data_IF_235896735925
#
_entry.id   IF_235896735925
#
_cell.length_a   1.000
_cell.length_b   1.000
_cell.length_c   1.000
_cell.angle_alpha   90.00
_cell.angle_beta   90.00
_cell.angle_gamma   90.00
#
_symmetry.space_group_name_H-M   'P 1'
#
loop_
_entity.id
_entity.type
_entity.pdbx_description
1 polymer ?
#
# COMPACT_ATOMS: atom_id res chain seq x y z
N UNK A 1 54.49 -8.76 71.74
CA UNK A 1 55.24 -7.50 71.08
C UNK A 1 55.42 -8.14 69.82
N UNK A 2 54.80 -8.10 68.99
CA UNK A 2 54.39 -7.14 67.66
C UNK A 2 56.12 -6.34 67.33
N UNK A 3 56.41 -7.13 65.74
CA UNK A 3 56.22 -6.25 64.63
C UNK A 3 56.85 -7.33 63.49
N UNK A 4 55.74 -7.43 62.82
CA UNK A 4 56.27 -7.83 61.30
C UNK A 4 57.07 -6.81 60.12
N UNK A 5 57.86 -7.51 58.88
CA UNK A 5 58.74 -7.33 58.26
C UNK A 5 59.14 -6.27 57.55
N UNK A 6 60.17 -5.78 57.21
CA UNK A 6 60.56 -5.14 55.52
C UNK A 6 62.17 -5.35 54.99
N UNK A 7 61.41 -5.62 53.66
CA UNK A 7 62.91 -5.27 52.61
C UNK A 7 64.10 -5.45 52.73
N UNK A 8 64.39 -6.32 52.31
CA UNK A 8 66.08 -6.10 51.31
C UNK A 8 66.16 -5.72 49.89
N UNK A 9 66.68 -5.14 49.40
CA UNK A 9 67.19 -4.85 48.59
C UNK A 9 68.62 -5.37 47.66
N UNK A 10 68.82 -5.90 46.57
CA UNK A 10 70.02 -5.93 45.63
C UNK A 10 70.70 -7.32 45.39
N UNK A 11 70.23 -7.65 44.28
CA UNK A 11 71.30 -7.95 43.25
C UNK A 11 70.70 -8.35 42.28
N UNK A 12 71.51 -8.11 41.35
CA UNK A 12 71.73 -8.40 39.77
C UNK A 12 72.19 -9.79 39.44
N UNK A 13 71.96 -10.33 37.86
CA UNK A 13 72.75 -11.03 37.08
C UNK A 13 71.77 -11.98 36.27
N UNK A 14 71.49 -12.28 34.92
CA UNK A 14 70.97 -13.56 34.35
C UNK A 14 70.21 -13.00 33.20
N UNK A 15 70.76 -12.63 32.21
CA UNK A 15 70.41 -12.22 30.88
C UNK A 15 69.48 -13.07 30.42
N UNK A 16 68.44 -13.04 29.14
CA UNK A 16 67.63 -13.17 28.36
C UNK A 16 66.53 -11.91 27.24
N UNK A 17 67.54 -12.11 26.37
CA UNK A 17 67.19 -10.77 25.66
C UNK A 17 65.85 -10.68 24.84
N UNK A 18 65.08 -9.56 24.66
CA UNK A 18 63.56 -9.19 23.86
C UNK A 18 63.56 -7.91 23.76
N UNK A 19 64.44 -7.03 23.04
CA UNK A 19 64.15 -5.99 22.61
C UNK A 19 62.62 -5.13 22.33
N UNK A 20 62.03 -4.67 23.35
CA UNK A 20 61.32 -4.04 22.38
C UNK A 20 61.45 -3.12 21.59
N UNK A 21 60.76 -2.63 20.45
CA UNK A 21 61.13 -1.57 19.41
C UNK A 21 59.66 -1.08 18.59
N UNK A 22 59.61 -0.02 19.19
CA UNK A 22 58.54 0.94 19.24
C UNK A 22 58.19 0.71 17.91
N UNK A 23 57.85 0.22 16.73
CA UNK A 23 57.46 0.46 15.09
C UNK A 23 55.85 1.45 15.09
N UNK A 24 56.54 3.06 14.79
CA UNK A 24 55.20 3.20 14.23
C UNK A 24 54.34 2.64 12.72
N UNK A 25 53.30 2.62 13.04
CA UNK A 25 52.87 1.87 11.79
C UNK A 25 52.90 3.16 10.74
N UNK A 26 52.87 2.75 9.43
CA UNK A 26 53.32 3.23 8.12
C UNK A 26 51.57 3.57 8.15
N UNK A 27 51.57 5.06 7.31
CA UNK A 27 50.41 5.88 6.61
C UNK A 27 50.54 4.97 5.75
N UNK A 28 49.71 4.10 5.15
CA UNK A 28 49.24 3.52 4.01
C UNK A 28 48.10 4.37 3.48
N UNK A 29 48.30 5.50 2.74
CA UNK A 29 47.41 5.55 1.52
C UNK A 29 46.62 4.50 0.88
N UNK A 30 45.80 4.14 0.91
CA UNK A 30 44.65 2.69 0.37
C UNK A 30 44.00 3.61 -1.02
N UNK A 31 44.35 4.05 -2.14
CA UNK A 31 43.54 4.10 -3.39
C UNK A 31 43.48 2.75 -3.97
N UNK A 32 42.55 2.21 -3.79
CA UNK A 32 42.29 0.90 -4.48
C UNK A 32 41.74 -0.29 -4.05
N UNK A 33 40.61 -0.92 -4.74
CA UNK A 33 39.16 -1.72 -4.39
C UNK A 33 38.99 -2.87 -3.15
N UNK A 34 38.03 -2.84 -2.62
CA UNK A 34 37.79 -4.05 -0.89
C UNK A 34 37.88 -5.06 -1.57
N UNK A 35 38.98 -6.11 -0.67
CA UNK A 35 38.93 -7.05 -0.20
C UNK A 35 38.13 -7.96 -0.08
N UNK A 36 37.74 -8.80 -0.18
CA UNK A 36 37.06 -10.46 -0.13
C UNK A 36 35.90 -10.46 1.36
N UNK A 37 35.03 -11.43 0.84
CA UNK A 37 33.60 -11.16 2.02
C UNK A 37 34.69 -12.15 3.33
N UNK A 38 34.00 -11.18 4.43
CA UNK A 38 34.49 -11.46 5.84
C UNK A 38 34.03 -13.01 5.73
N UNK A 39 34.81 -13.54 7.17
CA UNK A 39 34.25 -14.91 7.75
C UNK A 39 32.76 -14.68 7.97
N UNK A 40 32.08 -15.29 8.27
CA UNK A 40 30.81 -15.89 8.58
C UNK A 40 30.88 -16.17 10.19
N UNK A 41 31.32 -14.99 11.53
CA UNK A 41 30.34 -15.34 12.34
C UNK A 41 29.28 -15.59 12.70
N UNK A 42 28.37 -16.80 13.96
CA UNK A 42 27.80 -16.98 14.36
C UNK A 42 26.62 -15.34 13.96
N UNK A 43 25.50 -15.88 12.97
CA UNK A 43 24.61 -15.16 12.82
C UNK A 43 23.81 -15.48 14.23
N UNK A 44 23.74 -14.50 15.28
CA UNK A 44 22.61 -14.00 15.66
C UNK A 44 21.52 -13.42 14.20
N UNK A 45 20.48 -14.43 15.12
CA UNK A 45 19.24 -13.90 14.31
C UNK A 45 19.02 -12.35 13.69
N UNK A 46 18.97 -11.83 13.28
CA UNK A 46 19.18 -10.42 12.84
C UNK A 46 17.64 -10.21 13.06
N UNK A 47 17.63 -9.09 14.37
CA UNK A 47 16.12 -8.74 14.33
C UNK A 47 15.53 -8.03 13.05
N UNK A 48 14.38 -8.20 12.50
CA UNK A 48 13.43 -8.20 12.20
C UNK A 48 12.19 -7.20 12.28
N UNK A 49 11.38 -6.48 11.79
CA UNK A 49 10.23 -5.42 12.60
C UNK A 49 8.89 -6.57 11.66
N UNK A 50 8.00 -6.18 12.33
CA UNK A 50 6.37 -6.79 11.26
C UNK A 50 6.38 -5.76 10.43
N UNK A 51 5.81 -6.08 9.21
CA UNK A 51 5.74 -5.37 8.29
C UNK A 51 4.13 -4.91 8.33
N UNK A 52 3.11 -5.09 9.28
CA UNK A 52 2.05 -4.77 9.35
C UNK A 52 2.02 -4.96 11.11
N UNK A 53 1.04 -3.64 11.09
CA UNK A 53 0.42 -4.19 13.24
C UNK A 53 -0.24 -5.07 13.48
N UNK A 54 -0.81 -5.92 12.86
CA UNK A 54 -1.22 -7.28 12.93
C UNK A 54 -0.39 -7.92 12.89
N UNK A 55 0.66 -7.98 11.86
CA UNK A 55 1.77 -8.83 11.09
C UNK A 55 1.46 -9.91 10.31
N UNK A 56 1.68 -11.19 10.55
CA UNK A 56 0.62 -12.11 9.34
C UNK A 56 -0.52 -12.64 9.79
N UNK A 57 -1.05 -12.98 8.40
CA UNK A 57 -2.48 -13.59 9.14
C UNK A 57 -2.96 -14.80 8.35
N UNK A 58 -3.74 -15.54 8.61
CA UNK A 58 -4.23 -17.14 7.77
C UNK A 58 -4.37 -16.83 6.59
N UNK A 59 -5.00 -15.30 6.01
CA UNK A 59 -4.57 -15.52 4.64
C UNK A 59 -3.51 -15.08 3.72
N UNK A 60 -2.36 -14.31 5.06
CA UNK A 60 -1.04 -14.83 4.34
C UNK A 60 -0.09 -15.98 3.99
N UNK A 61 -0.84 -17.22 5.28
CA UNK A 61 -0.70 -18.13 5.05
C UNK A 61 -1.18 -18.92 3.89
N UNK A 62 -2.36 -19.08 3.69
CA UNK A 62 -2.89 -19.51 2.46
C UNK A 62 -2.14 -19.03 1.19
N UNK A 63 -2.26 -17.79 1.21
CA UNK A 63 -1.13 -17.36 -0.05
C UNK A 63 0.26 -17.94 -0.54
N UNK A 64 1.03 -17.94 0.61
CA UNK A 64 1.97 -18.54 1.03
C UNK A 64 2.18 -20.02 0.77
N UNK A 65 1.37 -20.99 1.00
CA UNK A 65 1.03 -22.19 0.50
C UNK A 65 1.11 -22.43 -0.66
N UNK A 66 -0.20 -21.59 -1.57
CA UNK A 66 -0.20 -21.53 -2.69
C UNK A 66 0.86 -21.59 -3.73
N UNK A 67 1.72 -21.11 -3.39
CA UNK A 67 2.57 -19.78 -4.28
C UNK A 67 4.18 -20.40 -4.34
N UNK A 68 4.31 -21.46 -2.93
CA UNK A 68 5.57 -21.72 -2.43
C UNK A 68 6.25 -22.72 -4.07
N UNK A 69 5.19 -23.78 -4.01
CA UNK A 69 5.36 -24.86 -5.15
C UNK A 69 6.06 -23.80 -6.63
N UNK A 70 5.58 -22.85 -6.89
CA UNK A 70 5.48 -22.14 -8.50
C UNK A 70 6.68 -21.27 -7.98
N UNK A 71 7.37 -20.66 -7.12
CA UNK A 71 8.46 -19.96 -7.03
C UNK A 71 9.90 -20.73 -7.60
N UNK A 72 10.78 -19.32 -8.36
CA UNK A 72 11.61 -19.77 -8.95
C UNK A 72 12.98 -18.80 -8.67
N UNK A 73 12.81 -17.98 -8.06
CA UNK A 73 13.24 -17.17 -7.21
C UNK A 73 14.53 -17.67 -6.35
N UNK A 74 16.13 -17.30 -6.35
CA UNK A 74 16.78 -17.59 -5.41
C UNK A 74 16.52 -17.40 -4.16
N UNK A 75 15.91 -16.58 -3.73
CA UNK A 75 15.83 -15.75 -2.65
C UNK A 75 14.18 -16.26 -1.54
N UNK A 76 13.30 -16.77 -1.94
CA UNK A 76 12.26 -17.01 -1.18
C UNK A 76 12.21 -18.51 -1.85
N UNK A 77 11.89 -19.20 -3.02
CA UNK A 77 11.43 -20.31 -2.98
C UNK A 77 10.76 -21.24 -2.29
N UNK A 78 11.24 -22.39 -1.46
CA UNK A 78 10.44 -22.82 -0.31
C UNK A 78 10.40 -22.39 0.97
N UNK A 79 11.10 -21.67 1.08
CA UNK A 79 11.16 -20.16 2.37
C UNK A 79 9.81 -19.38 2.51
N UNK A 80 9.32 -19.43 1.26
CA UNK A 80 8.18 -18.06 1.39
C UNK A 80 7.38 -18.61 2.75
N UNK A 81 7.16 -17.62 3.68
CA UNK A 81 6.04 -17.50 4.56
C UNK A 81 5.03 -16.56 5.02
N UNK A 82 4.36 -16.77 5.47
CA UNK A 82 3.34 -15.73 5.72
C UNK A 82 3.95 -14.57 6.45
N UNK A 83 5.06 -14.41 7.10
CA UNK A 83 5.08 -13.17 7.33
C UNK A 83 5.86 -12.63 5.90
N UNK A 84 6.85 -13.19 5.26
CA UNK A 84 7.01 -13.00 3.55
C UNK A 84 5.84 -11.66 2.54
N UNK A 85 4.75 -12.70 2.86
CA UNK A 85 3.39 -12.54 2.27
C UNK A 85 3.02 -11.14 2.86
N UNK A 86 3.19 -11.08 4.29
CA UNK A 86 2.53 -9.81 5.09
C UNK A 86 3.57 -8.79 4.39
N UNK A 87 4.44 -8.99 4.33
CA UNK A 87 5.50 -7.95 4.15
C UNK A 87 5.17 -7.53 2.51
N UNK A 88 5.12 -8.26 1.62
CA UNK A 88 4.46 -7.81 0.21
C UNK A 88 3.07 -7.39 -0.19
N UNK A 89 2.40 -7.35 1.33
CA UNK A 89 1.33 -6.78 1.26
C UNK A 89 1.19 -5.47 1.69
N UNK A 90 2.06 -5.66 2.92
CA UNK A 90 2.04 -4.19 2.83
C UNK A 90 2.54 -2.89 1.92
N UNK A 91 3.73 -3.83 1.04
CA UNK A 91 4.36 -3.27 -0.13
C UNK A 91 3.13 -2.36 -1.21
N UNK A 92 2.36 -3.77 -1.80
CA UNK A 92 1.55 -3.80 -2.37
C UNK A 92 0.20 -2.72 -2.33
N UNK A 93 -0.28 -2.86 -0.71
CA UNK A 93 -1.17 -1.77 0.19
C UNK A 93 -0.84 -0.23 -0.38
N UNK A 94 0.67 0.03 -0.17
CA UNK A 94 1.09 1.11 -0.14
C UNK A 94 1.36 1.54 -1.95
N UNK A 95 1.85 1.01 -2.70
CA UNK A 95 1.45 0.73 -4.21
C UNK A 95 0.47 1.01 -4.71
N UNK A 96 -0.91 0.09 -4.14
CA UNK A 96 -2.10 0.83 -4.43
C UNK A 96 -2.90 2.28 -4.08
N UNK A 97 -2.63 2.44 -2.96
CA UNK A 97 -2.94 3.85 -1.68
C UNK A 97 -2.57 4.74 -2.63
N UNK A 98 -1.19 5.05 -3.14
CA UNK A 98 -0.69 5.74 -4.48
C UNK A 98 -1.88 5.90 -5.26
N UNK A 99 -2.23 4.96 -6.23
CA UNK A 99 -3.20 4.50 -7.26
C UNK A 99 -1.79 4.50 -8.24
N UNK A 100 -1.39 4.23 -8.13
CA UNK A 100 -0.40 3.63 -8.80
C UNK A 100 -0.54 2.41 -9.77
N UNK A 101 0.11 1.63 -11.05
CA UNK A 101 -0.18 0.21 -11.16
C UNK A 101 0.82 -0.97 -10.94
N UNK A 102 -0.47 -1.82 -10.97
CA UNK A 102 0.21 -3.35 -10.19
C UNK A 102 1.56 -3.22 -10.85
N UNK A 103 2.35 -3.04 -12.33
CA UNK A 103 3.94 -3.16 -12.11
C UNK A 103 4.75 -2.66 -11.26
N UNK A 104 4.20 -1.61 -10.69
CA UNK A 104 4.92 -0.40 -9.31
C UNK A 104 5.35 -1.62 -8.61
N UNK A 105 4.08 -2.38 -7.72
CA UNK A 105 4.13 -3.05 -6.98
C UNK A 105 5.03 -4.24 -7.29
N UNK A 106 5.03 -5.10 -8.37
CA UNK A 106 5.70 -6.15 -8.71
C UNK A 106 7.76 -5.67 -8.70
N UNK A 107 7.87 -3.73 -9.37
CA UNK A 107 8.84 -3.80 -9.19
C UNK A 107 9.36 -3.53 -7.54
N UNK A 108 8.33 -3.03 -6.89
CA UNK A 108 9.11 -2.49 -5.60
C UNK A 108 9.23 -3.93 -4.93
N UNK A 109 8.18 -5.62 -5.22
CA UNK A 109 8.22 -6.54 -4.26
C UNK A 109 9.88 -7.27 -4.87
N UNK A 110 10.06 -6.76 -6.27
CA UNK A 110 11.53 -7.60 -6.97
C UNK A 110 12.40 -6.76 -6.04
N UNK A 111 12.89 -5.69 -6.20
CA UNK A 111 13.62 -4.94 -4.84
C UNK A 111 13.21 -5.72 -3.69
N UNK A 112 12.80 -5.56 -2.75
CA UNK A 112 12.15 -5.75 -1.84
C UNK A 112 12.81 -7.23 -1.26
N UNK A 113 12.74 -8.18 -2.40
CA UNK A 113 13.46 -9.48 -1.96
C UNK A 113 14.84 -10.08 -2.77
N UNK A 114 15.70 -8.88 -3.81
CA UNK A 114 16.33 -9.16 -3.94
C UNK A 114 17.39 -8.54 -2.71
N UNK A 115 16.89 -7.55 -1.96
CA UNK A 115 17.68 -6.72 -0.49
C UNK A 115 17.48 -7.24 0.46
N UNK A 116 16.37 -7.84 0.74
CA UNK A 116 16.24 -8.81 2.29
C UNK A 116 15.38 -9.96 2.61
N UNK A 117 15.12 -10.35 1.17
CA UNK A 117 14.12 -11.61 1.33
C UNK A 117 13.01 -11.78 1.41
N UNK A 118 12.48 -9.82 1.33
CA UNK A 118 11.18 -9.81 2.35
C UNK A 118 11.21 -9.59 3.95
N UNK A 119 12.49 -9.57 4.24
CA UNK A 119 12.89 -9.27 5.94
C UNK A 119 12.52 -7.47 6.59
N UNK A 120 12.14 -7.30 7.03
CA UNK A 120 12.06 -5.39 7.57
C UNK A 120 13.57 -5.62 8.50
N UNK A 121 14.49 -5.79 8.06
CA UNK A 121 15.27 -5.71 8.99
C UNK A 121 15.51 -4.40 10.03
N UNK A 122 15.33 -4.29 11.09
CA UNK A 122 15.61 -2.94 12.32
C UNK A 122 17.19 -2.70 12.60
N UNK A 123 18.24 -4.00 12.48
CA UNK A 123 19.80 -3.64 12.48
C UNK A 123 20.15 -3.81 11.31
N UNK A 124 20.97 -3.00 10.78
CA UNK A 124 22.06 -3.04 9.55
C UNK A 124 23.42 -3.99 9.95
N UNK A 125 23.38 -4.88 9.29
CA UNK A 125 24.13 -5.84 8.84
C UNK A 125 25.59 -5.58 7.78
N UNK A 126 25.46 -4.45 7.06
CA UNK A 126 26.27 -4.25 6.53
C UNK A 126 26.88 -2.86 6.65
N UNK A 127 27.12 -1.83 5.99
CA UNK A 127 27.29 -0.04 6.26
C UNK A 127 26.07 0.49 7.67
N UNK A 128 25.21 0.85 6.86
CA UNK A 128 23.94 1.04 7.68
C UNK A 128 22.43 0.90 6.62
N UNK A 129 22.78 0.02 5.88
CA UNK A 129 21.35 -0.50 5.53
C UNK A 129 20.12 -1.03 6.23
N UNK A 130 19.03 -0.57 6.43
CA UNK A 130 17.94 -1.21 6.70
C UNK A 130 16.57 -1.23 5.82
N UNK A 131 15.70 -2.16 7.33
CA UNK A 131 14.41 -2.75 6.50
C UNK A 131 14.39 -3.33 5.10
N UNK A 132 13.22 -3.40 4.73
CA UNK A 132 12.70 -4.25 3.14
C UNK A 132 13.73 -4.29 2.02
N UNK A 133 13.83 -2.76 1.75
CA UNK A 133 14.44 -2.37 0.48
C UNK A 133 15.99 -1.64 0.87
N UNK A 134 16.67 -2.25 1.90
CA UNK A 134 18.05 -2.21 2.38
C UNK A 134 18.48 -0.36 2.43
N UNK A 135 17.67 0.05 2.56
CA UNK A 135 17.98 1.72 2.17
C UNK A 135 18.74 2.21 3.59
N UNK A 136 19.65 3.20 3.17
CA UNK A 136 21.23 3.85 3.95
C UNK A 136 19.82 5.35 4.50
N UNK A 137 20.83 5.32 5.48
CA UNK A 137 20.46 6.84 6.28
C UNK A 137 21.60 7.76 5.38
N UNK A 138 22.59 6.97 5.55
CA UNK A 138 23.78 8.05 5.08
C UNK A 138 23.99 8.45 3.31
N UNK A 139 22.82 7.87 2.84
CA UNK A 139 22.63 7.91 1.48
C UNK A 139 21.64 9.07 1.33
N UNK A 140 20.62 9.28 2.76
CA UNK A 140 19.81 10.09 2.52
C UNK A 140 18.55 9.61 2.33
N UNK A 141 17.75 8.61 2.51
CA UNK A 141 16.68 7.77 1.92
C UNK A 141 15.90 8.18 2.68
N UNK A 142 16.38 8.20 4.56
CA UNK A 142 15.36 8.69 5.57
C UNK A 142 16.35 8.39 7.02
N UNK A 143 15.36 8.64 7.84
CA UNK A 143 16.20 8.16 9.04
C UNK A 143 16.23 6.70 9.35
N UNK A 144 16.82 5.82 10.73
CA UNK A 144 16.64 4.81 10.67
C UNK A 144 15.00 4.13 10.72
N UNK A 145 14.33 4.95 11.94
CA UNK A 145 13.19 4.93 12.02
C UNK A 145 12.05 4.89 10.60
N UNK A 146 12.51 5.69 10.26
CA UNK A 146 11.61 5.93 8.67
C UNK A 146 11.64 4.38 7.59
N UNK A 147 13.29 4.12 8.08
CA UNK A 147 13.70 2.89 6.45
C UNK A 147 13.06 1.90 7.52
N UNK A 148 13.08 1.20 8.69
CA UNK A 148 11.97 0.11 9.26
C UNK A 148 10.54 0.09 8.94
N UNK A 149 9.91 1.55 8.74
CA UNK A 149 8.73 1.36 8.86
C UNK A 149 8.41 0.95 6.94
N UNK A 150 7.88 0.00 6.78
CA UNK A 150 7.70 -0.37 5.26
C UNK A 150 7.30 0.41 4.18
N UNK A 151 5.96 1.39 5.26
CA UNK A 151 5.07 2.29 4.61
C UNK A 151 5.63 3.85 3.80
N UNK A 152 6.91 4.11 4.75
CA UNK A 152 7.65 5.25 4.69
C UNK A 152 8.85 4.35 3.31
N UNK A 153 9.30 3.28 3.52
CA UNK A 153 10.58 2.86 2.85
C UNK A 153 9.95 2.62 1.50
N UNK A 154 8.68 2.28 1.56
CA UNK A 154 8.23 2.00 0.12
C UNK A 154 8.06 2.93 -0.52
N UNK A 155 7.19 3.62 -0.41
CA UNK A 155 6.92 5.57 -0.76
C UNK A 155 8.27 6.15 -1.19
N UNK A 156 9.65 5.87 -0.34
CA UNK A 156 10.68 6.28 -0.76
C UNK A 156 11.11 6.22 -2.02
N UNK A 157 10.86 4.32 -2.03
CA UNK A 157 11.68 3.30 -3.17
C UNK A 157 10.98 4.50 -4.43
N UNK A 158 9.51 4.02 -4.04
CA UNK A 158 9.13 4.55 -5.52
C UNK A 158 9.02 6.14 -5.77
N UNK A 159 9.40 7.26 -4.75
CA UNK A 159 9.83 8.33 -5.20
C UNK A 159 11.13 8.37 -5.89
N UNK A 160 11.95 7.74 -5.64
CA UNK A 160 13.37 7.20 -6.57
C UNK A 160 13.39 7.15 -7.54
N UNK A 161 11.53 5.36 -8.20
CA UNK A 161 12.09 5.00 -9.37
C UNK A 161 11.29 6.23 -10.10
N UNK A 162 10.26 7.13 -9.78
CA UNK A 162 10.12 8.44 -10.77
C UNK A 162 10.32 9.64 -10.69
N UNK A 163 12.11 9.58 -9.35
CA UNK A 163 13.05 10.67 -10.25
C UNK A 163 13.94 10.07 -11.47
N UNK A 164 14.43 8.31 -11.22
CA UNK A 164 15.21 7.92 -12.40
C UNK A 164 14.32 7.59 -13.43
N UNK A 165 13.30 7.04 -13.57
CA UNK A 165 12.29 7.27 -14.55
C UNK A 165 11.34 8.29 -14.81
N UNK A 166 11.75 9.45 -15.17
CA UNK A 166 10.34 10.30 -15.71
C UNK A 166 9.49 10.12 -16.50
N UNK A 167 8.28 10.75 -16.81
CA UNK A 167 6.61 10.46 -17.48
C UNK A 167 6.36 9.45 -17.99
N UNK A 168 6.63 8.25 -16.67
CA UNK A 168 6.29 7.03 -16.61
C UNK A 168 6.75 6.02 -17.37
N UNK A 169 8.45 6.25 -17.22
CA UNK A 169 9.11 5.29 -18.48
C UNK A 169 9.46 4.52 -17.76
N UNK A 170 9.02 4.30 -16.61
CA UNK A 170 9.13 2.63 -15.69
C UNK A 170 7.87 1.82 -15.90
N UNK A 171 7.18 2.15 -17.03
CA UNK A 171 5.72 1.51 -17.38
C UNK A 171 6.48 0.18 -18.29
N UNK A 172 7.46 0.58 -19.17
CA UNK A 172 8.06 -0.67 -20.04
C UNK A 172 9.71 -0.58 -19.34
N UNK A 173 10.00 -1.68 -20.69
CA UNK A 173 11.50 -2.13 -20.24
C UNK A 173 11.48 -3.58 -19.06
N UNK A 174 12.14 -3.96 -18.73
CA UNK A 174 13.23 -5.16 -17.74
C UNK A 174 12.94 -4.51 -16.77
N UNK A 175 11.99 -5.28 -15.67
CA UNK A 175 12.00 -5.09 -14.45
C UNK A 175 13.47 -5.15 -13.64
N UNK A 176 13.73 -6.15 -13.66
CA UNK A 176 15.49 -6.15 -13.45
C UNK A 176 16.05 -5.23 -13.40
N UNK A 177 16.72 -5.08 -14.70
CA UNK A 177 17.08 -3.26 -14.89
C UNK A 177 16.54 -2.18 -14.00
N UNK A 178 15.53 -1.87 -14.31
CA UNK A 178 14.80 -1.03 -13.57
C UNK A 178 15.02 -0.83 -12.23
N UNK A 179 15.09 -2.33 -11.27
CA UNK A 179 15.24 -1.83 -10.04
C UNK A 179 16.78 -1.40 -9.74
N UNK A 180 17.90 -2.28 -10.33
CA UNK A 180 18.68 -2.00 -10.54
C UNK A 180 19.06 -0.48 -10.51
N UNK A 181 18.93 0.04 -11.33
CA UNK A 181 18.93 1.54 -11.61
C UNK A 181 18.66 2.47 -10.43
N UNK A 182 17.45 2.37 -9.54
CA UNK A 182 16.78 2.63 -8.52
C UNK A 182 17.49 2.53 -7.43
N UNK A 183 17.85 1.25 -7.27
CA UNK A 183 19.22 1.24 -6.05
C UNK A 183 20.61 1.39 -6.29
N UNK A 184 21.12 1.21 -7.33
CA UNK A 184 22.52 1.03 -7.60
C UNK A 184 23.42 0.51 -7.26
N UNK A 185 22.97 -1.04 -7.14
CA UNK A 185 23.61 -2.31 -6.98
C UNK A 185 24.55 -2.58 -7.46
N UNK A 186 25.53 -3.08 -6.94
CA UNK A 186 26.78 -4.07 -7.70
C UNK A 186 26.57 -5.41 -8.54
N UNK A 187 25.17 -5.85 -8.54
CA UNK A 187 24.69 -6.88 -8.49
C UNK A 187 23.79 -6.96 -9.41
N UNK A 188 23.83 -6.35 -10.56
CA UNK A 188 22.79 -5.83 -11.97
C UNK A 188 21.78 -7.22 -12.02
N UNK A 189 22.17 -8.36 -12.28
CA UNK A 189 21.50 -9.85 -12.54
C UNK A 189 20.87 -9.92 -11.31
N UNK A 190 21.43 -9.93 -10.10
CA UNK A 190 20.12 -10.31 -9.00
C UNK A 190 18.93 -10.23 -9.01
N UNK A 191 18.43 -8.82 -9.23
CA UNK A 191 17.04 -8.15 -9.33
C UNK A 191 15.82 -9.44 -10.37
N UNK A 192 16.88 -9.73 -11.54
CA UNK A 192 15.64 -10.65 -12.77
C UNK A 192 15.75 -11.78 -12.25
N UNK A 193 16.28 -12.55 -11.76
CA UNK A 193 16.25 -13.50 -10.67
C UNK A 193 14.56 -13.62 -10.18
N UNK A 194 14.61 -12.37 -9.49
CA UNK A 194 13.06 -12.45 -8.54
C UNK A 194 12.23 -11.95 -9.07
N UNK A 195 12.15 -11.59 -10.45
CA UNK A 195 10.74 -11.00 -10.89
C UNK A 195 9.81 -11.81 -11.10
N UNK A 196 9.60 -13.26 -11.31
CA UNK A 196 8.79 -13.79 -11.28
C UNK A 196 7.98 -14.35 -9.78
N UNK A 197 8.76 -14.47 -8.95
CA UNK A 197 8.46 -14.22 -7.83
C UNK A 197 7.67 -13.38 -7.38
N UNK A 198 7.77 -11.93 -7.93
CA UNK A 198 7.27 -11.13 -7.17
C UNK A 198 6.13 -10.22 -7.82
N UNK A 199 5.87 -11.26 -8.72
CA UNK A 199 5.10 -10.95 -10.09
C UNK A 199 4.15 -11.79 -9.43
N UNK A 200 4.34 -13.44 -8.97
CA UNK A 200 2.74 -14.49 -8.22
C UNK A 200 2.58 -13.69 -6.83
N UNK A 201 3.50 -13.20 -6.24
CA UNK A 201 2.87 -12.00 -4.86
C UNK A 201 2.48 -10.94 -5.26
N UNK A 202 2.67 -10.24 -6.14
CA UNK A 202 1.63 -8.58 -6.21
C UNK A 202 0.75 -9.50 -7.60
N UNK A 203 0.52 -10.01 -8.53
CA UNK A 203 -1.05 -10.81 -8.60
C UNK A 203 -1.97 -11.80 -7.46
N UNK A 204 -1.38 -12.30 -6.33
CA UNK A 204 -2.40 -12.99 -5.36
C UNK A 204 -2.44 -11.77 -4.95
N UNK A 205 -2.07 -10.79 -4.33
CA UNK A 205 -1.89 -9.41 -3.30
C UNK A 205 -2.71 -8.30 -4.07
N UNK A 206 -2.56 -8.36 -5.88
CA UNK A 206 -3.16 -6.76 -5.76
C UNK A 206 -4.60 -6.82 -5.85
N UNK A 207 -5.57 -5.85 -5.43
CA UNK A 207 -6.93 -5.85 -5.03
C UNK A 207 -7.02 -6.38 -3.66
N UNK A 208 -5.97 -6.26 -2.86
CA UNK A 208 -6.54 -6.50 -1.32
C UNK A 208 -6.74 -8.32 -1.62
N UNK A 209 -5.39 -8.59 -1.11
CA UNK A 209 -4.98 -10.08 -0.43
C UNK A 209 -5.67 -11.29 -0.27
N UNK A 210 -6.22 -11.93 -1.36
CA UNK A 210 -6.51 -13.02 -1.25
C UNK A 210 -7.09 -13.52 -1.94
N UNK A 211 -5.69 -14.22 -3.11
CA UNK A 211 -5.55 -14.61 -4.48
C UNK A 211 -6.37 -14.18 -6.03
N UNK A 212 -6.09 -15.19 -6.52
CA UNK A 212 -7.30 -14.22 -7.67
C UNK A 212 -8.29 -13.61 -7.57
N UNK A 213 -8.81 -12.82 -7.89
CA UNK A 213 -10.29 -11.92 -6.98
C UNK A 213 -11.08 -13.04 -7.08
N UNK A 214 -10.93 -13.66 -5.52
CA UNK A 214 -12.04 -14.70 -5.37
C UNK A 214 -13.04 -14.60 -5.82
N UNK A 215 -13.65 -15.36 -6.73
CA UNK A 215 -14.62 -15.87 -7.78
C UNK A 215 -15.88 -15.91 -6.73
N UNK A 216 -16.55 -15.09 -6.66
CA UNK A 216 -17.85 -15.39 -6.28
C UNK A 216 -18.91 -15.40 -6.87
N UNK A 217 -19.20 -17.13 -7.17
CA UNK A 217 -20.45 -17.86 -8.32
C UNK A 217 -21.81 -16.92 -7.42
N UNK A 218 -22.26 -16.32 -8.66
CA UNK A 218 -24.01 -15.41 -8.53
C UNK A 218 -24.78 -16.45 -9.50
N UNK A 219 -25.66 -16.43 -9.48
CA UNK A 219 -27.38 -16.86 -10.35
C UNK A 219 -27.90 -15.68 -10.81
N UNK A 220 -27.95 -15.31 -11.69
CA UNK A 220 -28.75 -14.35 -12.65
C UNK A 220 -29.89 -14.49 -12.56
N UNK A 221 -30.87 -13.92 -12.98
CA UNK A 221 -32.64 -14.32 -12.81
C UNK A 221 -32.45 -13.98 -14.61
N UNK A 222 -32.61 -13.20 -15.33
CA UNK A 222 -32.31 -12.82 -16.81
C UNK A 222 -30.92 -12.41 -17.12
N UNK A 223 -30.69 -12.32 -18.54
CA UNK A 223 -29.48 -11.57 -19.38
C UNK A 223 -29.38 -10.18 -18.82
N UNK A 224 -28.43 -9.69 -18.21
CA UNK A 224 -28.28 -8.56 -17.27
C UNK A 224 -27.47 -7.60 -18.13
N UNK A 225 -27.61 -6.23 -18.35
CA UNK A 225 -26.89 -5.25 -18.72
C UNK A 225 -25.77 -4.69 -17.89
N UNK A 226 -24.55 -5.11 -18.66
CA UNK A 226 -23.36 -4.32 -17.84
C UNK A 226 -22.84 -2.44 -18.34
N UNK A 227 -22.33 -1.99 -17.17
CA UNK A 227 -21.87 -0.82 -17.28
C UNK A 227 -20.27 -0.52 -17.36
N UNK A 228 -19.63 0.54 -17.65
CA UNK A 228 -18.25 0.86 -17.38
C UNK A 228 -17.84 1.14 -15.67
N UNK A 229 -18.81 1.70 -14.74
CA UNK A 229 -19.29 1.99 -13.68
C UNK A 229 -20.52 1.86 -13.18
N UNK A 230 -20.66 1.35 -11.51
CA UNK A 230 -21.81 1.59 -10.33
C UNK A 230 -22.93 2.65 -11.13
N UNK A 231 -22.01 4.37 -11.44
CA UNK A 231 -22.96 4.85 -12.16
C UNK A 231 -23.06 4.96 -13.61
N UNK A 232 -22.75 5.05 -14.31
CA UNK A 232 -22.70 5.24 -15.62
C UNK A 232 -24.44 4.55 -16.46
N UNK A 233 -24.85 4.96 -16.68
CA UNK A 233 -26.29 5.35 -17.59
C UNK A 233 -26.03 4.26 -19.16
N UNK A 234 -24.61 4.35 -19.38
CA UNK A 234 -24.29 3.60 -20.90
C UNK A 234 -24.17 2.60 -20.76
N UNK A 235 -24.93 1.53 -21.55
CA UNK A 235 -24.61 0.18 -21.56
C UNK A 235 -23.31 -0.35 -22.57
N UNK A 236 -22.00 -1.07 -21.41
CA UNK A 236 -21.62 -1.36 -22.16
C UNK A 236 -21.40 -2.86 -22.92
N UNK A 237 -22.16 -3.68 -22.53
CA UNK A 237 -21.83 -4.96 -22.90
C UNK A 237 -23.11 -5.99 -21.80
N UNK A 238 -23.16 -7.02 -21.91
CA UNK A 238 -24.37 -8.11 -21.74
C UNK A 238 -23.66 -9.22 -20.99
N UNK A 239 -24.15 -9.34 -19.81
CA UNK A 239 -24.02 -10.70 -18.36
C UNK A 239 -25.25 -11.38 -19.35
N UNK A 240 -25.07 -12.83 -19.80
CA UNK A 240 -26.31 -13.38 -19.69
C UNK A 240 -26.63 -14.38 -18.56
N UNK A 241 -28.07 -14.50 -18.32
CA UNK A 241 -28.84 -15.61 -17.26
C UNK A 241 -28.12 -16.92 -17.09
N UNK A 242 -27.77 -17.18 -15.75
CA UNK A 242 -27.31 -18.32 -15.42
C UNK A 242 -26.22 -17.87 -13.83
N UNK A 243 -25.18 -18.86 -13.75
CA UNK A 243 -24.21 -18.84 -13.22
C UNK A 243 -23.19 -18.58 -13.68
N UNK A 244 -23.03 -16.95 -12.82
CA UNK A 244 -22.15 -16.77 -13.12
C UNK A 244 -20.60 -16.10 -12.38
N UNK A 245 -19.36 -15.50 -12.38
CA UNK A 245 -18.39 -15.13 -11.67
C UNK A 245 -18.47 -13.64 -11.13
N UNK A 246 -18.44 -13.14 -9.35
CA UNK A 246 -18.28 -12.11 -9.69
C UNK A 246 -16.70 -11.37 -8.82
N UNK A 247 -16.55 -10.53 -8.66
CA UNK A 247 -15.18 -10.37 -7.88
C UNK A 247 -15.07 -9.27 -6.46
N UNK A 248 -16.30 -8.50 -6.74
CA UNK A 248 -16.48 -7.71 -5.67
C UNK A 248 -17.81 -6.62 -5.59
N UNK A 249 -18.12 -6.23 -4.74
CA UNK A 249 -19.32 -5.10 -4.87
C UNK A 249 -18.80 -3.81 -5.07
N UNK A 250 -19.91 -3.08 -5.44
CA UNK A 250 -19.80 -1.21 -5.32
C UNK A 250 -20.96 -0.68 -5.26
N UNK A 251 -21.44 0.14 -4.16
CA UNK A 251 -22.29 1.26 -4.36
C UNK A 251 -22.69 2.29 -5.31
N UNK A 252 -23.35 2.22 -6.17
CA UNK A 252 -23.92 2.97 -7.17
C UNK A 252 -25.50 3.20 -7.28
N UNK A 253 -25.63 3.66 -8.28
CA UNK A 253 -27.19 3.98 -9.07
C UNK A 253 -28.69 2.90 -8.61
N UNK A 254 -29.45 3.56 -7.92
CA UNK A 254 -30.36 2.31 -8.24
C UNK A 254 -30.79 2.08 -9.05
N UNK A 255 -30.79 0.71 -9.42
CA UNK A 255 -31.99 -0.19 -10.14
C UNK A 255 -33.30 -0.73 -9.73
N UNK A 256 -34.35 -0.78 -10.21
CA UNK A 256 -35.28 -1.47 -9.78
C UNK A 256 -36.87 -1.28 -10.46
N UNK A 257 -37.77 -2.50 -10.30
CA UNK A 257 -38.96 -1.86 -10.73
C UNK A 257 -40.06 -2.70 -9.21
N UNK A 258 -41.03 -1.65 -8.95
CA UNK A 258 -41.92 -1.41 -8.00
C UNK A 258 -41.53 -1.80 -6.95
N UNK A 259 -41.14 -2.54 -6.05
CA UNK A 259 -41.14 -2.45 -4.54
C UNK A 259 -39.34 -3.60 -4.49
N UNK A 260 -39.21 -3.92 -5.76
CA UNK A 260 -38.19 -4.62 -6.03
C UNK A 260 -36.62 -3.57 -6.15
N UNK A 261 -35.10 -3.39 -5.73
CA UNK A 261 -34.95 -2.69 -6.17
C UNK A 261 -33.05 -3.02 -5.33
N UNK A 262 -31.97 -2.82 -5.99
CA UNK A 262 -30.63 -2.65 -5.60
C UNK A 262 -29.69 -1.34 -5.97
N UNK A 263 -29.29 -1.37 -4.71
CA UNK A 263 -27.95 -0.01 -4.73
C UNK A 263 -26.63 -0.40 -5.01
N UNK A 264 -26.27 -1.79 -4.80
CA UNK A 264 -24.92 -2.86 -5.51
C UNK A 264 -25.01 -3.04 -6.60
N UNK A 265 -23.68 -2.71 -7.03
CA UNK A 265 -23.21 -3.08 -8.29
C UNK A 265 -21.82 -4.14 -8.41
N UNK A 266 -21.88 -5.18 -9.11
CA UNK A 266 -21.10 -6.26 -8.95
C UNK A 266 -19.89 -6.46 -9.73
N UNK A 267 -18.63 -6.10 -9.49
CA UNK A 267 -17.60 -5.93 -10.66
C UNK A 267 -17.54 -7.92 -11.31
N UNK A 268 -17.94 -7.49 -12.91
CA UNK A 268 -17.76 -8.98 -13.20
C UNK A 268 -16.76 -8.57 -15.12
N UNK A 269 -16.44 -9.96 -15.39
CA UNK A 269 -16.33 -10.46 -16.74
C UNK A 269 -17.61 -10.16 -17.62
N UNK A 270 -18.14 -9.40 -18.27
CA UNK A 270 -19.17 -9.61 -19.30
C UNK A 270 -18.95 -11.29 -20.33
N UNK A 271 -20.56 -11.55 -20.74
CA UNK A 271 -20.10 -12.64 -21.71
C UNK A 271 -20.08 -11.51 -23.58
N UNK A 272 -20.33 -10.43 -23.07
CA UNK A 272 -20.66 -9.48 -24.36
C UNK A 272 -20.08 -8.20 -23.58
N UNK A 273 -19.11 -7.56 -24.20
CA UNK A 273 -18.40 -5.71 -23.80
C UNK A 273 -16.84 -6.34 -23.62
N UNK A 274 -16.52 -5.17 -22.75
CA UNK A 274 -14.98 -5.23 -22.37
C UNK A 274 -15.11 -6.15 -20.95
N UNK A 275 -13.79 -6.45 -20.47
CA UNK A 275 -13.62 -7.33 -19.31
C UNK A 275 -14.01 -5.81 -18.12
N UNK A 276 -13.98 -6.52 -16.77
CA UNK A 276 -14.10 -5.71 -15.81
C UNK A 276 -15.17 -4.56 -15.65
N UNK A 277 -16.51 -5.10 -16.38
CA UNK A 277 -17.71 -3.95 -16.04
C UNK A 277 -18.77 -4.24 -15.13
N UNK A 278 -19.77 -3.69 -14.45
CA UNK A 278 -20.33 -3.68 -13.35
C UNK A 278 -21.89 -3.93 -13.76
N UNK A 279 -22.81 -4.97 -13.09
CA UNK A 279 -23.91 -5.55 -13.31
C UNK A 279 -24.15 -4.98 -11.97
N UNK A 280 -26.02 -4.92 -11.86
CA UNK A 280 -26.48 -4.54 -10.80
C UNK A 280 -27.09 -5.79 -9.53
N UNK A 281 -27.18 -6.10 -8.68
CA UNK A 281 -27.40 -7.09 -8.07
C UNK A 281 -28.62 -7.08 -7.42
N UNK A 282 -29.22 -6.21 -8.41
CA UNK A 282 -31.28 -6.45 -8.49
C UNK A 282 -31.08 -7.29 -9.58
N UNK A 283 -30.31 -8.33 -10.91
CA UNK A 283 -30.79 -9.27 -11.35
C UNK A 283 -30.41 -10.33 -10.72
N UNK A 284 -29.58 -10.47 -9.24
CA UNK A 284 -29.68 -11.84 -8.89
C UNK A 284 -30.82 -12.59 -8.15
N UNK A 285 -30.78 -14.02 -8.44
CA UNK A 285 -31.97 -15.02 -8.03
C UNK A 285 -32.34 -15.11 -6.30
N UNK A 286 -31.55 -14.96 -5.93
CA UNK A 286 -31.28 -15.16 -4.58
C UNK A 286 -31.66 -13.96 -3.19
N UNK A 287 -31.27 -13.08 -3.45
CA UNK A 287 -31.11 -12.20 -2.78
C UNK A 287 -31.98 -11.02 -2.82
N UNK A 288 -32.78 -10.40 -1.53
CA UNK A 288 -33.75 -9.33 -1.25
C UNK A 288 -32.60 -8.09 -1.84
N UNK A 289 -33.64 -6.47 -2.14
CA UNK A 289 -33.22 -5.26 -1.89
C UNK A 289 -32.18 -5.02 -1.06
N UNK A 290 -31.07 -4.29 -1.95
CA UNK A 290 -29.88 -4.23 -1.20
C UNK A 290 -29.05 -5.21 -0.57
N UNK A 291 -29.27 -6.51 -1.08
CA UNK A 291 -28.45 -7.56 -0.48
C UNK A 291 -27.43 -7.69 -2.05
N UNK A 292 -26.09 -8.35 -1.23
CA UNK A 292 -25.16 -8.64 -2.55
C UNK A 292 -23.71 -9.47 -1.67
N UNK A 293 -24.80 -10.78 -1.93
CA UNK A 293 -23.99 -12.23 -1.30
C UNK A 293 -23.87 -13.01 -2.35
N UNK A 294 -23.31 -14.27 -2.47
CA UNK A 294 -22.98 -15.50 -3.83
C UNK A 294 -23.89 -16.38 -2.86
N UNK A 295 -23.62 -17.13 -4.35
CA UNK A 295 -24.78 -18.66 -3.63
C UNK A 295 -24.40 -19.22 -2.55
N UNK A 296 -23.45 -19.09 -1.77
CA UNK A 296 -23.65 -19.71 -1.27
C UNK A 296 -23.91 -19.03 0.75
N UNK A 297 -24.11 -17.50 0.54
CA UNK A 297 -24.69 -16.65 1.30
C UNK A 297 -22.94 -16.01 1.88
N UNK A 298 -22.21 -15.82 1.51
CA UNK A 298 -21.27 -15.18 1.73
C UNK A 298 -20.88 -13.81 1.26
N UNK A 299 -21.46 -12.67 2.02
CA UNK A 299 -21.25 -11.34 1.76
C UNK A 299 -20.34 -10.93 0.87
N UNK A 300 -20.19 -10.54 -0.83
CA UNK A 300 -19.49 -10.17 -1.19
C UNK A 300 -18.53 -8.64 -1.04
N UNK A 301 -17.34 -9.05 -1.08
CA UNK A 301 -16.46 -8.40 -0.23
C UNK A 301 -16.31 -6.55 -1.29
N UNK A 302 -15.96 -5.79 -0.73
CA UNK A 302 -16.44 -4.34 -1.13
C UNK A 302 -14.88 -4.66 -2.64
N UNK A 303 -14.99 -3.85 -3.71
CA UNK A 303 -14.02 -3.51 -4.58
C UNK A 303 -12.95 -2.97 -3.95
N UNK A 304 -11.80 -3.55 -4.02
CA UNK A 304 -10.39 -2.74 -4.03
C UNK A 304 -10.16 -1.01 -4.21
N UNK A 305 -10.16 -0.35 -3.43
CA UNK A 305 -10.34 0.72 -3.71
C UNK A 305 -11.45 1.56 -3.20
N UNK A 306 -12.31 0.91 -2.54
CA UNK A 306 -13.78 0.71 -2.49
C UNK A 306 -14.24 0.42 -0.87
N UNK A 307 -13.74 1.13 0.38
CA UNK A 307 -14.21 1.88 1.19
C UNK A 307 -13.47 3.34 1.00
N UNK A 308 -14.02 4.42 0.68
CA UNK A 308 -13.59 5.74 0.98
C UNK A 308 -14.15 5.59 2.46
N UNK A 309 -13.15 5.80 4.14
CA UNK A 309 -13.33 6.43 4.88
C UNK A 309 -14.34 7.09 4.89
N UNK A 310 -15.52 7.29 5.49
CA UNK A 310 -16.65 8.12 5.63
C UNK A 310 -16.66 8.85 6.89
N UNK A 311 -16.17 10.37 6.69
CA UNK A 311 -16.09 11.00 8.09
C UNK A 311 -17.49 11.22 8.11
N UNK A 312 -18.00 11.63 9.18
CA UNK A 312 -19.17 12.17 9.35
C UNK A 312 -19.32 13.75 9.75
N UNK A 313 -19.84 14.56 9.07
CA UNK A 313 -19.94 15.96 9.32
C UNK A 313 -21.59 15.88 9.66
N UNK A 314 -21.65 17.44 10.16
CA UNK A 314 -22.95 18.15 10.64
C UNK A 314 -23.05 19.53 9.84
N UNK A 315 -24.12 19.03 8.64
CA UNK A 315 -24.06 20.97 7.79
C UNK A 315 -25.24 21.71 8.68
N UNK A 316 -24.98 23.56 8.90
CA UNK A 316 -25.95 24.07 9.74
C UNK A 316 -26.79 24.37 9.02
N UNK A 317 -26.70 24.43 7.37
CA UNK A 317 -27.82 24.43 6.44
C UNK A 317 -27.74 23.79 4.96
N UNK A 318 -28.79 23.82 4.58
CA UNK A 318 -28.84 22.95 3.07
C UNK A 318 -27.40 23.41 2.23
N UNK A 319 -26.40 22.85 1.53
CA UNK A 319 -25.66 23.30 1.04
C UNK A 319 -25.17 23.12 0.03
N UNK A 320 -25.24 23.76 -1.24
CA UNK A 320 -24.84 23.93 -2.31
C UNK A 320 -23.43 22.69 -3.00
N UNK A 321 -23.46 22.04 -4.06
CA UNK A 321 -22.36 21.03 -4.61
C UNK A 321 -21.88 21.59 -5.76
N UNK A 322 -21.16 20.95 -5.90
CA UNK A 322 -20.26 21.71 -7.23
C UNK A 322 -19.40 20.55 -7.83
N UNK A 323 -18.94 19.77 -9.29
CA UNK A 323 -18.21 19.49 -9.50
C UNK A 323 -16.35 19.06 -9.26
N UNK A 324 -16.37 20.81 -9.06
CA UNK A 324 -14.60 20.11 -8.32
C UNK A 324 -14.44 21.58 -7.54
N UNK A 325 -13.47 22.08 -6.45
CA UNK A 325 -13.97 22.72 -5.95
C UNK A 325 -13.64 24.49 -6.44
N UNK A 326 -13.23 24.05 -7.39
CA UNK A 326 -12.87 25.63 -8.24
C UNK A 326 -14.07 25.90 -9.00
N UNK A 327 -14.84 25.15 -9.36
CA UNK A 327 -16.45 25.24 -10.10
C UNK A 327 -17.17 26.36 -10.05
N UNK A 328 -18.05 27.01 -10.34
CA UNK A 328 -19.03 28.09 -10.16
C UNK A 328 -20.07 28.00 -10.72
N UNK A 329 -20.48 26.79 -10.96
CA UNK A 329 -21.77 25.87 -11.73
C UNK A 329 -22.15 25.05 -10.46
N UNK A 330 -22.92 25.38 -9.80
CA UNK A 330 -23.61 24.40 -9.00
C UNK A 330 -24.19 22.88 -9.97
N UNK A 331 -24.23 21.92 -9.00
CA UNK A 331 -24.46 20.82 -9.79
C UNK A 331 -25.63 19.45 -9.11
N UNK A 332 -25.76 20.19 -7.53
CA UNK A 332 -26.95 19.72 -6.84
C UNK A 332 -26.49 20.31 -5.09
N UNK A 333 -27.33 19.61 -4.35
CA UNK A 333 -27.46 20.29 -2.97
C UNK A 333 -27.29 19.07 -2.17
N UNK A 334 -26.17 19.14 -1.20
CA UNK A 334 -26.37 18.42 0.36
C UNK A 334 -26.92 18.91 1.45
N UNK A 335 -28.57 18.20 1.99
CA UNK A 335 -29.31 18.68 2.60
C UNK A 335 -28.93 19.23 4.55
N UNK A 336 -29.25 19.99 5.12
CA UNK A 336 -28.66 19.89 6.09
C UNK A 336 -29.16 18.97 7.23
N UNK A 337 -27.81 18.56 7.79
CA UNK A 337 -28.15 17.37 8.99
C UNK A 337 -26.33 17.03 9.16
N UNK A 338 -26.94 15.73 9.91
CA UNK A 338 -25.74 14.69 9.34
C UNK A 338 -25.28 13.69 8.53
N UNK A 339 -24.33 14.34 7.55
CA UNK A 339 -24.07 13.95 6.21
C UNK A 339 -22.49 12.80 5.89
N UNK A 340 -22.20 12.43 5.46
CA UNK A 340 -20.86 11.88 5.07
C UNK A 340 -20.15 12.27 4.06
N UNK A 341 -18.53 12.33 4.16
CA UNK A 341 -18.05 12.82 3.49
C UNK A 341 -16.75 12.05 3.32
N UNK A 342 -15.67 12.44 2.05
CA UNK A 342 -14.55 11.47 1.82
C UNK A 342 -13.49 11.93 2.43
N UNK A 343 -12.92 13.19 2.11
CA UNK A 343 -11.69 13.57 1.56
C UNK A 343 -11.78 14.94 1.57
N UNK A 344 -10.87 16.00 1.83
CA UNK A 344 -11.38 17.19 1.51
C UNK A 344 -9.92 17.67 0.53
N UNK A 345 -10.04 18.94 -0.05
CA UNK A 345 -9.19 19.35 -1.11
C UNK A 345 -9.12 21.17 -0.67
N UNK A 346 -8.03 21.42 -1.23
CA UNK A 346 -8.29 23.17 -1.18
C UNK A 346 -8.78 23.72 -2.70
N UNK A 347 -9.80 24.96 -2.45
CA UNK A 347 -10.79 25.21 -3.84
C UNK A 347 -10.96 26.79 -3.07
N UNK A 348 -12.04 27.28 -3.96
CA UNK A 348 -11.88 28.76 -3.71
C UNK A 348 -12.48 28.79 -2.27
N UNK A 349 -12.11 30.26 -2.13
CA UNK A 349 -13.31 30.75 -0.73
C UNK A 349 -14.17 30.62 -0.73
N UNK A 350 -15.20 30.63 0.42
CA UNK A 350 -16.37 30.73 0.32
C UNK A 350 -17.18 31.19 1.88
N UNK A 351 -17.61 31.99 2.01
CA UNK A 351 -17.90 32.98 3.79
C UNK A 351 -18.91 34.08 3.41
N UNK A 352 -19.02 34.31 4.61
CA UNK A 352 -19.93 35.69 4.84
C UNK A 352 -19.18 36.13 5.79
N UNK A 353 -18.96 38.09 5.27
CA UNK A 353 -18.16 38.16 6.67
C UNK A 353 -16.84 38.08 7.22
N UNK A 354 -16.77 37.76 8.44
CA UNK A 354 -15.58 36.64 9.37
C UNK A 354 -15.31 35.30 9.23
N UNK A 355 -16.39 34.80 8.62
CA UNK A 355 -16.16 33.26 8.52
C UNK A 355 -16.45 33.12 7.16
N UNK A 356 -15.44 32.19 7.00
CA UNK A 356 -14.73 31.59 5.53
C UNK A 356 -14.16 30.31 5.71
N UNK A 357 -14.27 29.40 4.39
CA UNK A 357 -13.67 28.27 4.30
C UNK A 357 -12.98 27.95 2.95
N UNK A 358 -11.45 27.62 2.75
CA UNK A 358 -11.00 27.15 1.33
C UNK A 358 -11.17 25.55 1.52
N UNK A 359 -11.50 24.72 2.06
CA UNK A 359 -11.64 23.47 2.31
C UNK A 359 -13.35 22.82 1.58
N UNK A 360 -12.84 22.27 0.97
CA UNK A 360 -13.58 21.66 0.04
C UNK A 360 -13.89 20.21 0.40
N UNK A 361 -15.03 19.04 0.72
CA UNK A 361 -15.37 18.30 0.53
C UNK A 361 -15.98 16.96 -0.04
N UNK A 362 -15.57 16.05 -0.44
CA UNK A 362 -15.92 15.28 -1.65
C UNK A 362 -17.03 14.34 -0.75
N UNK A 363 -18.20 14.37 -1.25
CA UNK A 363 -19.38 13.72 -0.41
C UNK A 363 -20.52 12.76 -1.69
N UNK A 364 -21.23 12.43 -1.59
CA UNK A 364 -22.23 12.11 -2.81
C UNK A 364 -24.11 12.85 -1.89
N UNK A 365 -23.85 13.98 -2.59
CA UNK A 365 -25.25 14.73 -2.27
C UNK A 365 -26.72 13.96 -2.71
N UNK A 366 -27.44 14.49 -1.92
CA UNK A 366 -28.78 14.54 -2.00
C UNK A 366 -29.41 14.67 -2.96
N UNK A 367 -28.80 15.53 -3.64
CA UNK A 367 -29.47 15.68 -4.93
C UNK A 367 -28.04 16.11 -6.14
N UNK A 368 -28.47 15.34 -7.27
CA UNK A 368 -27.29 15.94 -8.26
C UNK A 368 -26.50 14.91 -8.67
N UNK A 369 -25.04 14.89 -9.34
CA UNK A 369 -24.30 13.73 -9.70
C UNK A 369 -23.50 13.63 -7.98
N UNK A 370 -23.44 12.25 -7.86
CA UNK A 370 -22.21 11.38 -7.05
C UNK A 370 -20.57 12.17 -6.95
N UNK A 371 -19.68 12.19 -5.97
CA UNK A 371 -18.57 12.35 -5.94
C UNK A 371 -18.59 14.23 -6.29
N UNK A 372 -19.47 14.91 -5.83
CA UNK A 372 -19.09 16.56 -6.09
C UNK A 372 -18.71 16.87 -4.63
N UNK A 373 -18.37 18.25 -4.35
CA UNK A 373 -17.88 19.19 -3.49
C UNK A 373 -18.74 19.79 -3.17
N UNK A 374 -18.38 20.06 -1.31
CA UNK A 374 -19.75 20.50 -0.34
C UNK A 374 -18.22 21.30 0.13
N UNK A 375 -18.21 22.98 0.03
CA UNK A 375 -17.54 23.43 0.81
C UNK A 375 -17.88 23.36 2.16
N UNK A 376 -16.08 23.43 3.19
CA UNK A 376 -16.29 23.21 4.54
C UNK A 376 -17.24 24.28 5.26
N UNK A 377 -17.10 25.64 4.78
CA UNK A 377 -17.66 26.42 5.23
C UNK A 377 -19.34 26.10 5.56
N UNK A 378 -20.11 25.16 5.38
CA UNK A 378 -21.30 24.74 5.78
C UNK A 378 -21.43 23.86 7.12
N UNK A 379 -19.60 23.57 7.30
CA UNK A 379 -20.26 22.92 8.46
C UNK A 379 -20.32 23.33 10.07
N UNK A 380 -21.23 22.71 10.87
CA UNK A 380 -21.64 23.37 12.17
C UNK A 380 -20.65 23.48 13.16
N UNK A 381 -19.62 23.20 13.68
CA UNK A 381 -18.55 22.79 14.52
C UNK A 381 -16.92 23.22 14.36
N UNK A 382 -16.95 23.39 13.17
CA UNK A 382 -15.51 24.32 12.75
C UNK A 382 -15.48 25.89 12.51
N UNK A 383 -14.45 26.21 12.84
CA UNK A 383 -14.14 27.47 12.38
C UNK A 383 -13.07 27.39 10.84
N UNK A 384 -12.71 28.56 10.50
CA UNK A 384 -12.37 29.25 9.29
C UNK A 384 -10.98 28.35 8.91
N UNK A 385 -10.70 27.92 7.81
CA UNK A 385 -10.12 26.55 7.08
C UNK A 385 -9.89 25.67 7.91
N UNK A 386 -10.92 25.23 8.39
CA UNK A 386 -11.01 23.77 9.07
C UNK A 386 -11.73 22.62 8.67
N UNK A 387 -11.12 21.37 8.35
CA UNK A 387 -12.02 20.96 8.35
C UNK A 387 -11.92 18.85 9.00
N UNK A 388 -12.68 19.10 9.72
CA UNK A 388 -12.51 18.05 10.85
C UNK A 388 -13.77 17.15 10.34
N UNK A 389 -13.97 15.87 10.77
CA UNK A 389 -15.28 15.34 10.85
C UNK A 389 -16.19 15.62 12.60
N UNK A 390 -17.13 14.98 12.97
CA UNK A 390 -18.18 15.41 13.89
C UNK A 390 -17.07 14.98 15.38
N UNK A 391 -16.11 14.10 15.19
CA UNK A 391 -15.58 13.58 16.41
C UNK A 391 -13.93 14.21 16.36
N UNK A 392 -13.68 15.29 15.48
CA UNK A 392 -12.61 16.28 15.37
C UNK A 392 -11.06 15.33 15.07
N UNK A 393 -11.55 14.49 14.20
CA UNK A 393 -10.40 13.79 13.44
C UNK A 393 -10.65 14.80 11.99
N UNK A 394 -9.22 15.10 11.59
CA UNK A 394 -9.23 15.70 10.33
C UNK A 394 -9.22 14.41 9.20
N UNK A 395 -10.18 15.36 8.17
CA UNK A 395 -10.70 14.83 7.03
C UNK A 395 -9.18 14.61 5.67
N UNK A 396 -8.71 13.52 5.78
CA UNK A 396 -7.76 13.21 4.77
C UNK A 396 -7.90 14.22 3.40
N UNK A 397 -6.72 14.30 2.86
CA UNK A 397 -6.67 14.73 1.78
C UNK A 397 -7.23 14.13 0.60
N UNK A 398 -7.99 14.50 -0.56
CA UNK A 398 -8.34 14.21 -1.61
C UNK A 398 -6.66 14.44 -2.61
#
# INVERSE_FOLDING_TARGET
MSSSPSIPRTAVVGVLAGLLLTAAGPAYAATGPADGPAPLPLLASIAYAQCTSGGATSADTTIANQLRAQMNGSRLGQSLNAYNVSCARAITATVAGRGLDKRAAVIAITTAITESSLHNYTEAVDYDSLGLFQQRPSQGWGTPAQLTDPVYATNAFLNAMFRKYPNNSWMSGDIGAICQRIQVSAYPDAYRLEVHDAQLLANALWGGGGGTPSKYWVDTNAAAPVFASPTSTTQTGTLNQGTNYVFCKAWGRQIGSGTSYNHWWLKTDPDTGPAGQYVSAYYLSRWGNDEAKDNNGVVIPDCAGGTRPKYWVDTYTAAPVFATPTSTTQTGTLNQGTNYVFCKAWGRQIGSGTSYNHYWLKTDPDTGPAEQYVSAYYLSRWGNDEAKDNNGVVIPNC
#
